data_IF_276411389315
#
_entry.id   IF_276411389315
#
_cell.length_a   1.000
_cell.length_b   1.000
_cell.length_c   1.000
_cell.angle_alpha   90.00
_cell.angle_beta   90.00
_cell.angle_gamma   90.00
#
_symmetry.space_group_name_H-M   'P 1'
#
loop_
_entity.id
_entity.type
_entity.pdbx_description
1 polymer ?
#
# COMPACT_ATOMS: atom_id res chain seq x y z
N UNK A 1 37.71 17.81 -13.41
CA UNK A 1 36.64 16.90 -14.02
C UNK A 1 35.44 17.30 -13.27
N UNK A 2 33.83 17.67 -13.85
CA UNK A 2 33.11 17.45 -13.03
C UNK A 2 32.41 16.80 -13.17
N UNK A 3 31.69 16.09 -11.91
CA UNK A 3 31.51 15.08 -12.14
C UNK A 3 29.64 14.53 -12.65
N UNK A 4 29.44 14.72 -13.63
CA UNK A 4 28.40 14.38 -14.34
C UNK A 4 27.73 14.14 -13.49
N UNK A 5 26.22 15.14 -12.79
CA UNK A 5 25.43 14.89 -11.40
C UNK A 5 24.08 14.50 -12.03
N UNK A 6 24.12 12.99 -11.96
CA UNK A 6 22.73 12.15 -12.01
C UNK A 6 22.08 13.10 -12.09
N UNK A 7 20.75 13.14 -12.84
CA UNK A 7 19.11 13.65 -12.69
C UNK A 7 18.46 12.44 -11.90
N UNK A 8 17.72 12.95 -11.22
CA UNK A 8 16.75 11.90 -10.67
C UNK A 8 15.97 10.89 -11.59
N UNK A 9 15.25 9.84 -11.87
CA UNK A 9 14.38 9.62 -12.45
C UNK A 9 12.95 10.10 -12.28
N UNK A 10 11.84 9.71 -12.77
CA UNK A 10 10.84 10.38 -12.85
C UNK A 10 10.08 9.05 -13.39
N UNK A 11 8.24 8.98 -13.00
CA UNK A 11 7.20 7.78 -13.56
C UNK A 11 7.55 7.79 -15.22
N UNK A 12 7.72 8.96 -15.93
CA UNK A 12 7.65 9.37 -17.40
C UNK A 12 8.87 8.09 -17.57
N UNK A 13 9.96 7.90 -17.06
CA UNK A 13 11.30 7.24 -17.98
C UNK A 13 11.25 5.76 -17.58
N UNK A 14 10.00 5.55 -17.77
CA UNK A 14 9.28 4.05 -17.08
C UNK A 14 8.21 3.76 -18.08
N UNK A 15 8.16 4.55 -18.78
CA UNK A 15 6.99 4.37 -20.20
C UNK A 15 8.19 4.15 -21.19
N UNK A 16 7.54 3.05 -21.76
CA UNK A 16 8.39 2.09 -23.26
C UNK A 16 8.10 3.18 -24.15
N UNK A 17 8.39 2.78 -25.07
CA UNK A 17 8.50 3.58 -26.50
C UNK A 17 6.79 3.32 -26.92
N UNK A 18 6.30 1.85 -26.43
CA UNK A 18 5.42 1.59 -27.25
C UNK A 18 4.08 2.48 -26.05
N UNK A 19 4.43 2.73 -24.99
CA UNK A 19 3.46 3.27 -24.17
C UNK A 19 3.25 2.20 -23.19
N UNK A 20 3.71 1.50 -22.63
CA UNK A 20 3.92 0.21 -21.71
C UNK A 20 4.49 0.66 -20.68
N UNK A 21 4.02 0.62 -19.32
CA UNK A 21 4.51 1.38 -17.93
C UNK A 21 5.07 0.09 -17.73
N UNK A 22 6.89 0.16 -18.07
CA UNK A 22 7.80 -0.93 -16.81
C UNK A 22 8.49 -0.08 -16.08
N UNK A 23 7.65 -0.38 -14.51
CA UNK A 23 8.53 0.04 -13.46
C UNK A 23 9.56 -0.76 -12.94
N UNK A 24 10.73 -0.27 -13.15
CA UNK A 24 11.76 -0.32 -12.30
C UNK A 24 11.26 -0.61 -10.97
N UNK A 25 12.32 -1.62 -10.74
CA UNK A 25 12.19 -2.19 -9.30
C UNK A 25 13.13 -1.36 -7.81
N UNK A 26 12.57 -1.31 -6.56
CA UNK A 26 12.93 -0.64 -5.70
C UNK A 26 14.15 -1.04 -5.18
N UNK A 27 15.01 0.03 -5.15
CA UNK A 27 16.92 -0.87 -4.56
C UNK A 27 16.98 -0.62 -3.64
N UNK A 28 16.56 0.03 -2.40
CA UNK A 28 16.29 -0.68 -1.06
C UNK A 28 15.51 -1.33 -0.95
N UNK A 29 15.66 -2.55 -0.16
CA UNK A 29 14.96 -3.63 0.04
C UNK A 29 15.25 -4.70 1.26
N UNK A 30 15.84 -4.11 2.16
CA UNK A 30 16.39 -4.11 3.42
C UNK A 30 15.15 -4.74 4.50
N UNK A 31 14.96 -5.60 5.46
CA UNK A 31 13.85 -6.29 6.04
C UNK A 31 14.03 -5.52 7.95
N UNK A 32 13.05 -5.22 8.40
CA UNK A 32 13.18 -5.84 10.06
C UNK A 32 12.73 -6.58 10.74
N UNK A 33 13.55 -7.16 11.31
CA UNK A 33 13.41 -8.21 11.88
C UNK A 33 14.23 -8.47 13.46
N UNK A 34 13.93 -9.07 14.29
CA UNK A 34 14.60 -8.60 15.57
C UNK A 34 16.10 -9.30 15.98
N UNK A 35 16.79 -10.18 14.88
CA UNK A 35 17.91 -10.35 14.99
C UNK A 35 18.94 -9.89 13.35
N UNK A 36 17.81 -9.25 13.06
CA UNK A 36 18.62 -8.60 11.84
C UNK A 36 19.71 -7.60 11.61
N UNK A 37 19.93 -6.95 10.73
CA UNK A 37 21.07 -5.80 10.61
C UNK A 37 19.74 -4.23 11.10
N UNK A 38 18.56 -4.69 10.89
CA UNK A 38 17.65 -3.31 11.46
C UNK A 38 16.33 -4.52 12.17
N UNK A 39 17.08 -4.02 13.57
CA UNK A 39 16.32 -4.70 14.77
C UNK A 39 14.96 -3.86 15.01
N UNK A 40 13.80 -4.97 15.70
CA UNK A 40 12.54 -4.21 15.81
C UNK A 40 12.41 -3.58 16.85
N UNK A 41 12.62 -2.27 17.09
CA UNK A 41 12.71 -1.40 18.21
C UNK A 41 12.05 -0.52 18.34
N UNK A 42 10.91 0.24 19.27
CA UNK A 42 9.87 1.05 19.19
C UNK A 42 11.01 2.25 18.97
N UNK A 43 10.12 3.14 18.21
CA UNK A 43 10.85 4.60 17.95
C UNK A 43 11.86 4.70 17.25
N UNK A 44 12.59 4.16 16.89
CA UNK A 44 13.68 3.84 15.49
C UNK A 44 13.34 4.13 14.64
N UNK A 45 12.00 4.35 13.81
CA UNK A 45 11.40 3.80 12.34
C UNK A 45 10.54 4.97 12.53
N UNK A 46 10.79 5.82 11.32
CA UNK A 46 10.42 6.86 10.82
C UNK A 46 9.47 6.75 9.32
N UNK A 47 8.36 6.83 9.01
CA UNK A 47 7.77 6.46 7.52
C UNK A 47 7.28 7.73 7.23
N UNK A 48 7.72 8.11 6.25
CA UNK A 48 7.73 8.80 5.32
C UNK A 48 6.58 8.78 4.01
N UNK A 49 5.02 9.42 3.93
CA UNK A 49 4.37 9.45 3.26
C UNK A 49 3.66 9.84 2.32
N UNK A 50 3.24 9.72 1.53
CA UNK A 50 1.73 11.00 0.89
C UNK A 50 0.58 10.16 0.99
N UNK A 51 -0.45 11.27 1.62
CA UNK A 51 -1.85 10.62 1.63
C UNK A 51 -2.55 10.82 -0.02
N UNK A 52 -1.74 10.95 -0.74
CA UNK A 52 -2.14 10.78 -2.20
C UNK A 52 -1.56 9.51 -3.20
N UNK A 53 -0.28 9.25 -2.46
CA UNK A 53 0.52 7.97 -2.54
C UNK A 53 -0.36 6.35 -2.26
N UNK A 54 -1.46 5.96 -2.88
CA UNK A 54 -1.48 4.74 -3.02
C UNK A 54 -0.89 3.61 -2.59
N UNK A 55 0.41 3.35 -2.42
CA UNK A 55 1.25 2.61 -2.27
C UNK A 55 2.11 3.14 -0.61
N UNK A 56 1.63 4.07 -0.02
CA UNK A 56 2.11 4.95 1.18
C UNK A 56 0.64 4.83 2.10
N UNK A 57 -0.43 4.83 1.59
CA UNK A 57 -1.87 4.71 2.45
C UNK A 57 -1.72 3.26 2.50
N UNK A 58 -1.06 2.23 2.09
CA UNK A 58 -1.30 0.63 2.56
C UNK A 58 -0.25 0.57 3.67
N UNK A 59 1.08 1.24 3.99
CA UNK A 59 1.68 1.27 4.91
C UNK A 59 1.01 1.80 6.12
N UNK A 60 0.23 2.78 5.86
CA UNK A 60 -0.90 3.74 6.73
C UNK A 60 -1.89 2.35 7.61
N UNK A 61 -2.58 2.13 6.56
CA UNK A 61 -4.02 1.22 6.68
C UNK A 61 -3.12 0.03 7.71
N UNK A 62 -2.00 -0.25 7.35
CA UNK A 62 -1.18 -1.69 8.12
C UNK A 62 -0.66 -1.54 9.19
N UNK A 63 -0.35 0.17 9.91
CA UNK A 63 0.22 0.39 10.92
C UNK A 63 -1.11 0.73 11.84
N UNK A 64 -1.90 0.97 11.48
CA UNK A 64 -3.39 1.28 12.34
C UNK A 64 -3.91 -0.32 12.89
N UNK A 65 -4.01 -0.69 11.96
CA UNK A 65 -4.47 -2.03 11.96
C UNK A 65 -3.53 -3.16 12.97
N UNK A 66 -2.26 -3.02 13.01
CA UNK A 66 -1.46 -3.48 13.78
C UNK A 66 -0.91 -2.95 15.03
N UNK A 67 -1.73 -1.51 15.18
CA UNK A 67 -1.46 -0.32 16.22
C UNK A 67 0.09 -0.05 16.47
N UNK A 68 0.57 -0.18 15.41
CA UNK A 68 1.76 0.27 15.13
C UNK A 68 1.91 1.74 15.41
N UNK A 69 0.96 2.55 15.46
CA UNK A 69 1.39 3.89 15.06
C UNK A 69 1.51 4.88 16.04
N UNK A 70 1.66 4.42 17.78
CA UNK A 70 2.40 5.04 18.52
C UNK A 70 3.61 4.35 18.50
N UNK A 71 3.99 3.36 17.60
CA UNK A 71 6.19 2.86 17.28
C UNK A 71 6.39 3.64 16.45
N UNK A 72 6.05 4.07 15.19
CA UNK A 72 6.62 4.63 14.42
C UNK A 72 5.91 5.83 13.75
N UNK A 73 7.08 6.68 14.01
CA UNK A 73 6.96 8.18 13.23
C UNK A 73 6.24 7.83 12.23
N UNK A 74 6.08 9.00 11.59
CA UNK A 74 5.19 9.64 10.46
C UNK A 74 5.53 10.96 10.09
N UNK A 75 5.79 11.01 9.14
CA UNK A 75 5.96 12.67 8.21
C UNK A 75 5.34 12.09 7.14
N UNK A 76 4.33 13.75 6.71
CA UNK A 76 3.76 13.43 5.87
C UNK A 76 4.39 14.37 4.64
N UNK A 77 4.20 14.31 3.35
CA UNK A 77 4.50 15.03 2.04
C UNK A 77 3.63 15.94 1.50
N UNK A 78 3.51 16.79 0.84
CA UNK A 78 2.58 17.43 -0.20
C UNK A 78 1.95 16.40 -1.08
N UNK A 79 1.10 16.88 -1.36
CA UNK A 79 0.14 15.85 -2.35
C UNK A 79 0.37 16.08 -3.49
N UNK A 80 0.73 17.37 -3.97
CA UNK A 80 1.20 17.92 -5.10
C UNK A 80 2.63 17.79 -5.37
N UNK A 81 3.40 16.89 -6.96
CA UNK A 81 4.74 17.23 -7.33
C UNK A 81 4.99 18.40 -7.33
N UNK A 82 6.10 19.13 -7.03
CA UNK A 82 7.16 19.96 -6.96
C UNK A 82 8.31 19.80 -7.37
N UNK A 83 8.87 21.05 -8.17
CA UNK A 83 10.27 20.79 -8.00
C UNK A 83 11.46 20.38 -6.99
N UNK A 84 12.40 19.41 -7.54
CA UNK A 84 12.53 18.52 -6.28
C UNK A 84 14.14 19.68 -6.29
N UNK A 85 14.71 20.42 -7.00
CA UNK A 85 15.85 20.73 -6.69
C UNK A 85 15.85 21.89 -7.93
N UNK A 86 16.44 23.39 -8.01
CA UNK A 86 16.08 24.77 -9.18
C UNK A 86 17.06 23.99 -10.16
N UNK A 87 18.21 23.80 -9.84
CA UNK A 87 19.11 23.31 -10.68
C UNK A 87 19.06 22.37 -11.47
N UNK A 88 18.08 21.66 -11.72
CA UNK A 88 17.55 20.26 -12.94
C UNK A 88 16.02 20.79 -12.85
N UNK A 89 15.22 19.65 -13.86
CA UNK A 89 13.52 19.43 -14.14
C UNK A 89 13.01 18.73 -13.31
N UNK A 90 13.47 18.27 -12.27
CA UNK A 90 13.03 16.99 -11.98
C UNK A 90 11.47 17.36 -10.52
N UNK A 91 10.91 17.13 -10.68
CA UNK A 91 9.34 16.97 -10.33
C UNK A 91 9.17 15.53 -9.07
N UNK A 92 8.81 15.71 -7.87
CA UNK A 92 8.29 14.70 -7.42
C UNK A 92 8.14 15.95 -5.93
N UNK A 93 7.83 14.45 -4.64
CA UNK A 93 7.55 14.49 -3.35
C UNK A 93 8.44 15.41 -2.52
N UNK A 94 7.43 16.47 -1.97
CA UNK A 94 8.44 17.86 -1.26
C UNK A 94 8.01 17.77 -0.40
N UNK A 95 8.11 18.03 1.21
CA UNK A 95 8.15 19.15 1.91
C UNK A 95 7.77 20.31 2.28
N UNK A 96 6.36 21.07 2.50
CA UNK A 96 5.90 22.28 3.00
C UNK A 96 7.54 23.13 3.46
N UNK A 97 7.40 24.50 3.26
CA UNK A 97 9.07 25.02 3.26
C UNK A 97 8.83 25.60 4.59
N UNK A 98 7.17 26.02 5.33
CA UNK A 98 7.07 26.44 6.52
C UNK A 98 5.89 26.01 6.54
N UNK A 99 6.08 25.58 7.87
CA UNK A 99 5.03 25.02 9.23
C UNK A 99 3.61 25.36 8.63
N UNK A 100 3.47 26.77 8.60
CA UNK A 100 2.00 27.22 8.40
C UNK A 100 1.60 27.76 7.06
N UNK A 101 2.57 26.88 6.10
CA UNK A 101 2.34 27.01 4.72
C UNK A 101 0.59 25.78 4.07
N UNK A 102 1.12 24.42 4.88
CA UNK A 102 -0.27 24.04 4.50
C UNK A 102 -0.35 23.02 5.99
N UNK A 103 -1.37 23.46 6.68
CA UNK A 103 -2.17 23.38 8.32
C UNK A 103 -1.87 21.98 8.53
N UNK A 104 -1.91 20.87 7.78
CA UNK A 104 -1.66 19.46 7.89
C UNK A 104 -0.47 18.96 7.77
N UNK A 105 0.51 19.93 7.13
CA UNK A 105 1.31 18.30 6.90
C UNK A 105 2.74 19.50 7.15
N UNK A 106 4.02 18.65 8.10
CA UNK A 106 4.49 19.21 8.45
C UNK A 106 6.06 19.25 7.95
N UNK A 107 6.98 20.57 8.16
CA UNK A 107 8.45 19.89 7.70
C UNK A 107 9.40 18.66 7.73
N UNK A 108 10.54 18.31 7.26
CA UNK A 108 10.96 17.34 7.28
C UNK A 108 11.60 17.20 9.18
N UNK A 109 11.06 17.10 10.35
CA UNK A 109 11.71 17.34 11.63
C UNK A 109 12.87 16.43 11.89
N UNK A 110 13.34 15.71 10.92
CA UNK A 110 14.67 14.31 10.86
C UNK A 110 15.80 15.21 10.31
N UNK A 111 15.73 15.60 8.85
CA UNK A 111 17.09 15.74 8.47
C UNK A 111 16.82 17.07 7.60
N UNK A 112 15.75 17.68 8.19
CA UNK A 112 15.44 18.94 7.62
C UNK A 112 15.21 19.28 5.39
N UNK A 113 15.52 18.22 5.05
CA UNK A 113 14.88 17.81 3.96
C UNK A 113 14.11 18.65 3.29
N UNK A 114 13.90 18.92 2.21
CA UNK A 114 12.44 19.75 1.56
C UNK A 114 12.40 18.89 0.57
N UNK A 115 12.97 17.76 0.01
CA UNK A 115 12.44 16.53 -1.08
C UNK A 115 12.75 15.59 -0.68
N UNK A 116 11.63 14.27 -0.82
CA UNK A 116 12.01 12.97 -0.70
C UNK A 116 13.21 12.15 -1.44
N UNK A 117 13.77 12.72 -2.69
CA UNK A 117 14.49 12.86 -3.55
C UNK A 117 16.26 13.41 -2.52
N UNK A 118 16.15 14.19 -1.65
CA UNK A 118 17.11 14.40 -0.90
C UNK A 118 17.37 13.66 0.23
N UNK A 119 16.09 12.92 1.00
CA UNK A 119 16.56 11.43 1.58
C UNK A 119 17.00 10.72 1.13
N UNK A 120 16.49 10.06 -0.07
CA UNK A 120 17.32 9.16 -1.14
C UNK A 120 18.71 9.54 -1.29
N UNK A 121 19.37 10.60 -1.81
CA UNK A 121 20.53 11.17 -1.61
C UNK A 121 21.50 11.37 -0.12
N UNK A 122 20.63 11.56 0.85
CA UNK A 122 21.42 11.25 2.04
C UNK A 122 21.93 9.73 2.89
N UNK A 123 20.76 8.97 2.04
CA UNK A 123 21.23 7.75 2.05
C UNK A 123 22.28 6.86 1.57
N UNK A 124 22.58 7.81 0.06
CA UNK A 124 23.36 7.12 -1.16
C UNK A 124 23.83 8.32 -1.66
N UNK A 125 24.87 8.51 -2.11
CA UNK A 125 25.52 9.44 -2.28
C UNK A 125 25.44 9.69 -4.70
N UNK A 126 25.19 8.66 -4.60
CA UNK A 126 24.95 7.98 -6.14
C UNK A 126 24.01 7.55 -6.53
N UNK A 127 22.80 7.95 -5.62
CA UNK A 127 21.31 6.89 -6.03
C UNK A 127 21.15 7.79 -7.61
N UNK A 128 20.63 6.79 -8.02
CA UNK A 128 20.28 6.56 -9.31
C UNK A 128 19.25 6.27 -10.08
N UNK A 129 18.19 6.00 -8.95
CA UNK A 129 16.84 5.66 -9.11
C UNK A 129 15.35 6.92 -8.62
N UNK A 130 14.55 6.51 -8.71
CA UNK A 130 13.40 7.39 -8.78
C UNK A 130 12.65 7.56 -7.24
N UNK A 131 13.28 8.76 -6.63
CA UNK A 131 13.03 8.89 -5.45
C UNK A 131 11.05 8.52 -4.67
N UNK A 132 10.61 7.53 -4.17
CA UNK A 132 9.59 7.55 -4.18
C UNK A 132 8.99 6.97 -2.83
N UNK A 133 7.76 7.21 -2.19
CA UNK A 133 6.83 7.03 -0.93
C UNK A 133 6.37 5.95 -1.29
N UNK A 134 6.07 4.73 -0.20
CA UNK A 134 6.70 5.05 0.95
C UNK A 134 8.03 4.75 1.42
N UNK A 135 8.32 5.82 2.15
CA UNK A 135 9.78 5.80 2.58
C UNK A 135 9.80 5.40 4.03
N UNK A 136 11.32 4.16 4.46
CA UNK A 136 11.43 4.22 6.32
C UNK A 136 12.28 4.15 6.37
N UNK A 137 13.02 4.97 7.13
CA UNK A 137 14.40 5.56 7.91
C UNK A 137 14.42 5.21 8.85
N UNK A 138 15.52 4.58 9.45
CA UNK A 138 15.99 3.96 10.99
C UNK A 138 17.00 5.38 11.68
N UNK A 139 16.31 5.62 12.59
CA UNK A 139 17.05 6.07 13.95
C UNK A 139 17.65 5.85 14.63
N UNK A 140 18.38 5.80 15.63
CA UNK A 140 18.84 5.18 17.15
C UNK A 140 17.77 5.96 18.27
N UNK A 141 17.20 6.56 18.03
CA UNK A 141 16.65 6.88 18.49
C UNK A 141 15.31 8.04 18.19
N UNK A 142 14.20 8.01 18.79
CA UNK A 142 13.00 9.19 18.71
C UNK A 142 13.78 10.75 18.41
N UNK A 143 13.43 11.19 16.97
CA UNK A 143 13.73 12.23 17.29
C UNK A 143 15.09 12.75 16.40
N UNK A 144 15.65 11.40 16.28
CA UNK A 144 16.97 11.40 15.84
C UNK A 144 17.06 11.51 14.33
N UNK A 145 18.00 12.29 13.32
CA UNK A 145 18.42 12.23 12.03
C UNK A 145 18.87 10.61 12.01
N UNK A 146 18.20 10.18 10.93
CA UNK A 146 18.55 9.00 10.20
C UNK A 146 20.93 8.61 10.41
N UNK A 147 21.40 7.75 10.74
CA UNK A 147 22.49 7.54 10.79
C UNK A 147 22.74 6.42 10.02
N UNK A 148 21.36 5.70 9.76
CA UNK A 148 21.70 4.45 8.90
C UNK A 148 20.51 3.79 7.87
N UNK A 149 20.35 4.78 6.89
CA UNK A 149 20.17 4.84 5.51
C UNK A 149 18.51 4.84 5.50
N UNK A 150 18.23 5.05 4.20
CA UNK A 150 17.14 4.70 3.44
C UNK A 150 15.91 3.28 2.86
N UNK A 151 15.08 2.63 3.50
CA UNK A 151 14.84 1.65 3.12
C UNK A 151 12.89 1.38 2.77
N UNK A 152 12.91 0.91 2.11
CA UNK A 152 11.32 0.54 1.29
C UNK A 152 10.72 -0.37 2.49
N UNK A 153 9.73 0.22 2.94
CA UNK A 153 8.89 -0.74 4.22
C UNK A 153 8.07 -2.11 2.99
N UNK A 154 8.93 -3.08 3.62
CA UNK A 154 8.05 -3.92 3.24
C UNK A 154 7.87 -5.30 5.02
N UNK A 155 6.40 -5.08 4.86
CA UNK A 155 6.01 -6.07 6.29
C UNK A 155 6.52 -7.32 5.19
N UNK A 156 7.98 -8.01 6.11
CA UNK A 156 8.33 -9.30 6.00
C UNK A 156 7.65 -10.36 6.37
N UNK A 157 6.53 -10.54 7.25
CA UNK A 157 5.91 -11.47 8.09
C UNK A 157 4.53 -11.38 7.91
N UNK A 158 4.64 -12.67 7.34
CA UNK A 158 2.57 -12.80 7.08
C UNK A 158 2.40 -13.04 8.24
N UNK A 159 1.63 -12.19 8.82
CA UNK A 159 0.57 -11.81 10.11
C UNK A 159 -0.66 -13.08 9.77
N UNK A 160 -0.98 -13.90 10.60
CA UNK A 160 -2.15 -14.70 10.37
C UNK A 160 -3.61 -14.30 10.16
N UNK A 161 -3.23 -12.74 11.07
CA UNK A 161 -4.80 -12.43 11.28
C UNK A 161 -4.87 -10.83 10.19
N UNK A 162 -3.75 -11.01 8.76
CA UNK A 162 -3.95 -9.88 8.12
C UNK A 162 -4.11 -10.78 6.65
N UNK A 163 -4.92 -11.16 6.08
CA UNK A 163 -4.97 -11.54 4.68
C UNK A 163 -4.48 -10.58 3.40
N UNK A 164 -4.09 -10.98 2.51
CA UNK A 164 -3.69 -10.37 1.16
C UNK A 164 -4.17 -11.13 0.27
N UNK A 165 -5.04 -11.04 -0.07
CA UNK A 165 -5.68 -12.36 -1.52
C UNK A 165 -4.99 -11.74 -2.49
N UNK A 166 -4.82 -12.40 -3.81
CA UNK A 166 -4.24 -12.39 -4.81
C UNK A 166 -5.34 -12.42 -5.91
N UNK A 167 -6.54 -11.37 -6.44
CA UNK A 167 -7.36 -11.69 -7.09
C UNK A 167 -6.95 -11.29 -8.17
N UNK A 168 -7.23 -11.80 -9.41
CA UNK A 168 -6.36 -11.91 -10.30
C UNK A 168 -5.86 -10.06 -10.76
N UNK A 169 -4.91 -9.86 -11.45
CA UNK A 169 -5.09 -8.27 -12.24
C UNK A 169 -5.34 -7.88 -13.37
N UNK A 170 -5.85 -8.70 -14.33
CA UNK A 170 -6.59 -8.41 -15.48
C UNK A 170 -7.75 -8.72 -15.20
N UNK A 171 -9.43 -9.29 -14.35
CA UNK A 171 -10.22 -9.72 -13.98
C UNK A 171 -11.30 -8.25 -13.56
N UNK A 172 -12.65 -8.63 -14.13
CA UNK A 172 -13.48 -7.48 -13.94
C UNK A 172 -13.72 -7.36 -11.87
N UNK A 173 -14.62 -6.34 -12.00
CA UNK A 173 -14.09 -5.97 -10.10
C UNK A 173 -15.60 -6.65 -9.81
N UNK A 174 -16.07 -7.12 -10.70
CA UNK A 174 -17.13 -8.50 -10.43
C UNK A 174 -16.88 -9.77 -9.85
N UNK A 175 -16.03 -10.14 -10.54
CA UNK A 175 -14.95 -11.20 -10.80
C UNK A 175 -14.19 -11.64 -9.57
N UNK A 176 -13.53 -10.49 -9.04
CA UNK A 176 -12.78 -10.03 -8.04
C UNK A 176 -13.19 -10.00 -6.65
N UNK A 177 -14.43 -9.86 -6.77
CA UNK A 177 -15.29 -9.89 -5.75
C UNK A 177 -15.96 -11.00 -5.46
N UNK A 178 -16.40 -11.89 -6.39
CA UNK A 178 -16.32 -13.42 -6.10
C UNK A 178 -15.18 -13.98 -6.11
N UNK A 179 -14.50 -13.89 -6.38
CA UNK A 179 -12.76 -14.11 -5.89
C UNK A 179 -12.01 -14.37 -4.29
N UNK A 180 -12.94 -12.78 -4.05
CA UNK A 180 -12.45 -12.51 -2.60
C UNK A 180 -13.52 -13.24 -1.70
N UNK A 181 -14.67 -13.55 -1.95
CA UNK A 181 -15.67 -14.30 -1.13
C UNK A 181 -15.49 -15.77 -1.14
N UNK A 182 -14.97 -16.34 -2.09
CA UNK A 182 -14.54 -17.89 -2.16
C UNK A 182 -13.00 -18.15 -1.50
N UNK A 183 -12.26 -17.31 -1.49
CA UNK A 183 -10.85 -16.99 -0.59
C UNK A 183 -11.06 -16.92 0.62
N UNK A 184 -12.19 -16.08 1.22
CA UNK A 184 -12.51 -16.30 2.62
C UNK A 184 -13.19 -17.67 2.85
N UNK A 185 -14.20 -17.96 2.22
CA UNK A 185 -15.23 -19.10 2.55
C UNK A 185 -14.28 -20.48 1.76
N UNK A 186 -13.90 -20.28 0.98
CA UNK A 186 -13.69 -22.16 0.20
C UNK A 186 -14.43 -22.12 -0.75
N UNK A 187 -14.24 -23.00 -1.42
CA UNK A 187 -15.36 -23.58 -2.37
C UNK A 187 -14.70 -23.20 -4.09
N UNK A 188 -15.19 -23.37 -5.45
CA UNK A 188 -15.08 -23.30 -6.19
C UNK A 188 -15.56 -22.13 -6.67
N UNK A 189 -14.68 -20.66 -7.62
CA UNK A 189 -15.69 -19.73 -7.79
C UNK A 189 -16.47 -19.92 -8.64
N UNK A 190 -17.78 -19.41 -8.19
CA UNK A 190 -18.91 -19.34 -9.23
C UNK A 190 -18.69 -17.23 -9.77
N UNK A 191 -18.70 -17.21 -10.72
CA UNK A 191 -18.95 -15.63 -11.55
C UNK A 191 -19.99 -15.38 -12.10
N UNK A 192 -21.27 -16.33 -11.87
CA UNK A 192 -22.57 -16.12 -12.53
C UNK A 192 -22.86 -16.44 -13.21
N UNK A 193 -23.28 -17.33 -13.85
CA UNK A 193 -24.09 -17.74 -15.45
C UNK A 193 -24.49 -16.59 -16.07
N UNK A 194 -25.06 -15.10 -15.40
CA UNK A 194 -25.41 -14.09 -16.48
C UNK A 194 -24.19 -13.07 -16.69
N UNK A 195 -23.30 -12.95 -15.74
CA UNK A 195 -22.03 -11.79 -15.60
C UNK A 195 -21.37 -12.56 -16.94
N UNK A 196 -21.05 -13.98 -16.08
CA UNK A 196 -20.06 -15.08 -17.65
C UNK A 196 -20.64 -14.70 -18.72
N UNK A 197 -21.67 -14.66 -19.16
CA UNK A 197 -22.42 -14.73 -20.56
C UNK A 197 -22.08 -13.16 -20.98
N UNK A 198 -22.05 -12.07 -20.04
CA UNK A 198 -22.52 -10.89 -20.73
C UNK A 198 -20.93 -10.55 -21.01
N UNK A 199 -19.71 -10.93 -19.74
CA UNK A 199 -19.02 -10.61 -20.58
C UNK A 199 -17.51 -11.60 -21.16
N UNK A 200 -18.30 -12.75 -21.81
CA UNK A 200 -17.98 -13.84 -22.62
C UNK A 200 -16.81 -14.44 -21.69
N UNK A 201 -17.01 -14.87 -20.42
CA UNK A 201 -15.76 -16.13 -19.81
C UNK A 201 -16.08 -16.76 -19.11
N UNK A 202 -15.43 -17.94 -18.59
CA UNK A 202 -15.89 -18.80 -17.79
C UNK A 202 -16.67 -18.97 -16.71
N UNK A 203 -18.05 -19.35 -16.27
CA UNK A 203 -18.83 -19.23 -15.44
C UNK A 203 -17.86 -19.63 -14.04
N UNK A 204 -17.07 -20.55 -14.04
CA UNK A 204 -16.44 -21.26 -12.82
C UNK A 204 -14.90 -21.05 -13.15
N UNK A 205 -14.35 -20.48 -11.94
CA UNK A 205 -12.71 -20.01 -11.59
C UNK A 205 -12.37 -21.08 -10.61
N UNK A 206 -11.18 -20.09 -10.21
CA UNK A 206 -10.36 -21.05 -8.92
C UNK A 206 -11.16 -21.69 -8.23
N UNK A 207 -10.34 -22.75 -7.73
CA UNK A 207 -10.70 -24.25 -6.20
C UNK A 207 -9.88 -23.05 -5.08
N UNK A 208 -11.07 -23.01 -4.26
CA UNK A 208 -10.05 -22.37 -2.99
C UNK A 208 -10.32 -23.78 -1.97
N UNK A 209 -9.57 -24.54 -1.89
CA UNK A 209 -9.94 -25.99 -1.36
C UNK A 209 -10.25 -25.83 0.39
N UNK A 210 -9.55 -24.47 1.02
CA UNK A 210 -9.58 -24.19 2.20
C UNK A 210 -10.03 -22.94 2.24
N UNK A 211 -11.19 -22.73 3.32
CA UNK A 211 -11.35 -20.88 3.57
C UNK A 211 -10.27 -20.37 4.43
N UNK A 212 -9.74 -19.07 4.26
CA UNK A 212 -9.06 -18.44 4.80
C UNK A 212 -9.57 -17.90 6.29
N UNK A 213 -11.23 -18.17 6.37
CA UNK A 213 -11.98 -17.32 7.17
C UNK A 213 -13.13 -17.91 7.91
N UNK A 214 -12.44 -19.21 8.22
CA UNK A 214 -14.04 -20.04 9.02
C UNK A 214 -14.30 -20.07 10.15
N UNK A 215 -14.20 -19.01 10.59
CA UNK A 215 -14.94 -18.58 12.29
C UNK A 215 -15.86 -17.52 12.10
N UNK A 216 -17.17 -17.79 13.10
CA UNK A 216 -18.33 -17.39 13.07
C UNK A 216 -18.19 -15.63 12.70
N UNK A 217 -18.89 -14.78 11.94
CA UNK A 217 -18.24 -13.50 11.49
C UNK A 217 -19.81 -13.23 12.87
N UNK A 218 -20.46 -13.46 13.44
CA UNK A 218 -20.97 -12.52 14.43
C UNK A 218 -20.38 -11.89 15.36
N UNK A 219 -18.80 -13.13 15.75
CA UNK A 219 -17.90 -12.65 16.97
C UNK A 219 -16.85 -11.97 16.83
N UNK A 220 -16.28 -12.14 15.17
CA UNK A 220 -15.22 -11.70 14.80
C UNK A 220 -15.68 -10.82 13.66
N UNK A 221 -15.37 -9.63 13.35
CA UNK A 221 -15.68 -9.38 12.22
C UNK A 221 -14.76 -8.82 11.39
N UNK A 222 -14.74 -8.92 9.77
CA UNK A 222 -13.86 -9.30 9.19
C UNK A 222 -13.87 -6.94 8.54
N UNK A 223 -12.40 -6.76 8.66
CA UNK A 223 -12.27 -5.45 8.10
C UNK A 223 -11.55 -5.43 6.95
N UNK A 224 -12.35 -5.07 5.81
CA UNK A 224 -11.71 -4.92 4.34
C UNK A 224 -11.40 -3.49 4.17
N UNK A 225 -9.72 -3.68 3.62
CA UNK A 225 -8.99 -2.45 3.47
C UNK A 225 -8.87 -2.72 2.28
N UNK A 226 -9.38 -1.62 1.21
CA UNK A 226 -9.52 -1.80 -0.45
C UNK A 226 -8.44 -0.36 -0.69
N UNK A 227 -7.71 -0.90 -1.48
CA UNK A 227 -6.93 0.40 -2.66
C UNK A 227 -7.24 0.27 -3.73
N UNK A 228 -7.34 1.62 -4.82
CA UNK A 228 -7.71 1.73 -5.75
C UNK A 228 -8.78 0.44 -6.20
N UNK A 229 -8.44 0.00 -7.10
CA UNK A 229 -9.34 -1.36 -7.49
C UNK A 229 -10.06 -1.61 -6.50
N UNK A 230 -9.31 -2.03 -5.89
CA UNK A 230 -9.71 -3.21 -4.45
C UNK A 230 -10.94 -2.70 -3.55
N UNK A 231 -10.78 -0.86 -3.43
CA UNK A 231 -12.15 -0.51 -3.01
C UNK A 231 -13.69 -0.97 -3.39
N UNK A 232 -13.47 -0.62 -5.03
CA UNK A 232 -14.59 -1.18 -5.39
C UNK A 232 -14.84 -2.38 -5.69
N UNK A 233 -13.85 -3.56 -5.90
CA UNK A 233 -14.40 -5.11 -5.26
C UNK A 233 -14.88 -5.22 -3.92
N UNK A 234 -14.06 -4.10 -2.72
CA UNK A 234 -14.96 -4.89 -1.64
C UNK A 234 -16.35 -3.80 -1.27
N UNK A 235 -16.86 -2.82 -2.13
CA UNK A 235 -17.62 -2.41 -2.39
C UNK A 235 -18.84 -3.23 -2.92
N UNK A 236 -18.07 -3.58 -4.00
CA UNK A 236 -19.38 -5.01 -4.80
C UNK A 236 -19.35 -6.03 -3.77
N UNK A 237 -18.44 -6.52 -3.33
CA UNK A 237 -18.67 -7.53 -2.62
C UNK A 237 -20.09 -7.43 -1.34
N UNK A 238 -19.76 -6.01 -0.49
CA UNK A 238 -21.07 -5.91 0.48
C UNK A 238 -21.87 -5.71 -0.18
N UNK A 239 -22.05 -5.11 -1.66
CA UNK A 239 -23.37 -5.17 -2.41
C UNK A 239 -23.88 -6.23 -2.47
N UNK A 240 -23.20 -7.36 -3.11
CA UNK A 240 -23.18 -8.48 -3.11
C UNK A 240 -24.29 -9.16 -2.14
N UNK A 241 -23.55 -9.14 -0.70
CA UNK A 241 -23.79 -9.49 0.69
C UNK A 241 -25.93 -8.50 1.30
N UNK A 242 -25.96 -7.49 0.63
CA UNK A 242 -26.82 -6.13 0.75
C UNK A 242 -28.28 -7.01 -0.44
N UNK A 243 -27.57 -7.46 -1.88
CA UNK A 243 -28.50 -7.76 -2.27
C UNK A 243 -29.21 -9.46 -2.66
N UNK A 244 -30.06 -9.67 -1.65
CA UNK A 244 -30.61 -10.91 -1.92
C UNK A 244 -30.53 -11.65 -3.18
N UNK A 245 -30.76 -10.92 -4.28
CA UNK A 245 -30.91 -11.74 -5.67
C UNK A 245 -30.39 -12.79 -6.52
N UNK A 246 -28.77 -12.79 -5.53
CA UNK A 246 -28.60 -13.98 -6.35
C UNK A 246 -28.53 -15.22 -5.99
N UNK A 247 -29.91 -15.63 -5.56
CA UNK A 247 -30.06 -16.86 -5.06
C UNK A 247 -29.49 -17.94 -4.52
N UNK A 248 -28.28 -17.93 -3.92
CA UNK A 248 -27.28 -18.43 -2.97
C UNK A 248 -28.00 -18.56 -1.62
N UNK A 249 -28.03 -19.22 -1.52
CA UNK A 249 -28.43 -19.99 0.66
C UNK A 249 -26.94 -19.83 1.30
N UNK A 250 -25.98 -19.70 0.43
CA UNK A 250 -24.76 -19.53 0.40
C UNK A 250 -24.38 -18.18 0.92
N UNK A 251 -24.76 -16.77 0.57
CA UNK A 251 -24.64 -15.66 1.38
C UNK A 251 -25.41 -15.14 1.52
N UNK A 252 -26.56 -15.68 1.93
CA UNK A 252 -27.03 -15.88 3.61
C UNK A 252 -26.73 -16.16 5.06
N UNK A 253 -25.74 -17.00 4.35
CA UNK A 253 -24.83 -17.92 5.99
C UNK A 253 -23.69 -16.16 6.81
N UNK A 254 -23.17 -15.50 5.39
CA UNK A 254 -22.51 -14.65 5.69
C UNK A 254 -23.30 -13.41 6.48
N UNK A 255 -24.49 -13.01 6.33
CA UNK A 255 -24.75 -11.42 6.18
C UNK A 255 -25.60 -11.55 7.78
N UNK A 256 -25.52 -12.62 8.29
CA UNK A 256 -26.20 -12.40 9.84
C UNK A 256 -25.30 -11.22 10.71
N UNK A 257 -25.57 -10.14 10.41
CA UNK A 257 -24.40 -9.05 11.93
C UNK A 257 -25.75 -8.52 12.23
N UNK A 258 -25.49 -8.83 13.45
CA UNK A 258 -26.93 -8.32 14.68
C UNK A 258 -26.88 -6.72 14.13
N UNK A 259 -28.46 -6.13 14.26
CA UNK A 259 -28.40 -4.52 13.94
C UNK A 259 -27.96 -3.77 15.35
N UNK A 260 -27.22 -3.08 15.12
CA UNK A 260 -26.60 -2.12 16.14
C UNK A 260 -27.77 -1.46 16.34
N UNK A 261 -27.99 -2.07 17.78
CA UNK A 261 -28.84 -1.34 18.84
C UNK A 261 -28.17 -0.93 19.94
#
# INVERSE_FOLDING_TARGET
MRARQMTARSALDEVTDTGAFDGSPSTFRSSISRDGRFPAVAGWYHLYVSYACAWASRCLAFLKLKGLDHTICITVVKPIFERTKERDGHLGWVFPAAADEEPSIETDPLNGARSVRELYEIASSNYAGKPTVPVSLQSRAVGQAAEDGVYKCGFAKKDDRVLVPDLGSLTSIHDRARELFYYLKGGQVDYSEEHSKACSHNRFGRIYHTGHYLVCYEHNPVHFVGHSAGAQVVRVLHQMFADKRDGSSELEYMIRAPKLG
#
